data_IF_224716029636
#
_entry.id   IF_224716029636
#
_cell.length_a   1.000
_cell.length_b   1.000
_cell.length_c   1.000
_cell.angle_alpha   90.00
_cell.angle_beta   90.00
_cell.angle_gamma   90.00
#
_symmetry.space_group_name_H-M   'P 1'
#
loop_
_entity.id
_entity.type
_entity.pdbx_description
1 polymer ?
#
# COMPACT_ATOMS: atom_id res chain seq x y z
N UNK A 1 -12.72 -26.33 39.75
CA UNK A 1 -11.77 -26.20 38.39
C UNK A 1 -12.11 -25.76 37.46
N UNK A 2 -14.04 -25.34 37.44
CA UNK A 2 -13.99 -24.86 36.11
C UNK A 2 -14.21 -23.26 35.42
N UNK A 3 -14.17 -22.22 36.22
CA UNK A 3 -13.72 -21.07 36.28
C UNK A 3 -12.53 -20.49 35.75
N UNK A 4 -11.85 -21.03 36.11
CA UNK A 4 -10.36 -21.34 35.96
C UNK A 4 -9.74 -21.54 34.66
N UNK A 5 -10.32 -22.30 33.78
CA UNK A 5 -10.47 -22.39 32.59
C UNK A 5 -10.62 -22.02 31.56
N UNK A 6 -12.03 -20.97 31.64
CA UNK A 6 -12.77 -20.41 31.15
C UNK A 6 -11.98 -19.04 31.33
N UNK A 7 -11.44 -18.51 32.44
CA UNK A 7 -10.50 -17.50 32.51
C UNK A 7 -9.61 -17.42 31.52
N UNK A 8 -8.53 -18.77 31.71
CA UNK A 8 -7.59 -18.56 30.67
C UNK A 8 -8.19 -18.44 28.94
N UNK A 9 -9.08 -19.09 28.75
CA UNK A 9 -9.46 -19.40 27.22
C UNK A 9 -9.57 -17.88 27.16
N UNK A 10 -10.60 -17.32 27.98
CA UNK A 10 -10.92 -15.65 27.69
C UNK A 10 -9.69 -14.86 27.53
N UNK A 11 -8.92 -15.33 28.76
CA UNK A 11 -7.67 -13.96 28.45
C UNK A 11 -6.53 -14.68 26.85
N UNK A 12 -6.92 -15.87 26.47
CA UNK A 12 -6.47 -16.52 24.82
C UNK A 12 -6.64 -15.80 24.02
N UNK A 13 -8.34 -15.80 23.84
CA UNK A 13 -8.98 -15.06 23.11
C UNK A 13 -9.13 -13.10 22.79
N UNK A 14 -8.24 -12.62 23.66
CA UNK A 14 -8.19 -11.53 23.97
C UNK A 14 -6.89 -10.95 22.69
N UNK A 15 -6.17 -11.68 22.73
CA UNK A 15 -5.45 -11.57 21.42
C UNK A 15 -6.05 -11.81 20.42
N UNK A 16 -6.96 -11.26 19.76
CA UNK A 16 -6.84 -11.11 18.86
C UNK A 16 -6.01 -10.45 17.73
N UNK A 17 -5.15 -11.48 17.23
CA UNK A 17 -4.07 -11.60 16.36
C UNK A 17 -4.12 -10.48 15.32
N UNK A 18 -3.84 -9.28 15.06
CA UNK A 18 -4.11 -8.70 13.80
C UNK A 18 -3.05 -9.35 12.44
N UNK A 19 -3.78 -9.19 11.42
CA UNK A 19 -2.79 -10.11 10.17
C UNK A 19 -1.26 -9.49 10.56
N UNK A 20 -0.80 -8.35 10.43
CA UNK A 20 0.18 -8.02 10.80
C UNK A 20 0.87 -8.44 11.64
N UNK A 21 0.63 -8.98 13.03
CA UNK A 21 1.12 -9.39 14.08
C UNK A 21 1.82 -10.70 13.86
N UNK A 22 0.80 -11.65 12.91
CA UNK A 22 1.26 -12.93 12.86
C UNK A 22 2.40 -13.02 11.90
N UNK A 23 2.24 -12.15 10.91
CA UNK A 23 3.76 -12.07 10.00
C UNK A 23 4.59 -11.26 10.62
N UNK A 24 4.69 -9.97 11.84
CA UNK A 24 5.81 -10.17 12.22
C UNK A 24 6.24 -11.05 13.19
N UNK A 25 5.47 -12.28 13.80
CA UNK A 25 5.81 -12.60 14.71
C UNK A 25 6.59 -14.07 13.64
N UNK A 26 6.49 -14.48 12.97
CA UNK A 26 6.68 -15.39 11.67
C UNK A 26 7.81 -15.46 11.89
N UNK A 27 8.60 -17.00 11.68
CA UNK A 27 9.82 -17.16 11.94
C UNK A 27 10.29 -17.10 10.45
N UNK A 28 9.90 -17.21 9.72
CA UNK A 28 10.52 -16.65 8.47
C UNK A 28 10.36 -15.17 7.56
N UNK A 29 10.44 -14.64 9.10
CA UNK A 29 9.96 -12.60 8.92
C UNK A 29 11.77 -12.45 9.05
N UNK A 30 12.48 -11.37 8.76
CA UNK A 30 13.81 -11.16 8.54
C UNK A 30 13.75 -9.68 9.35
N UNK A 31 14.58 -10.07 10.53
CA UNK A 31 14.54 -8.64 11.29
C UNK A 31 14.24 -7.36 10.52
N UNK A 32 15.20 -6.82 9.43
CA UNK A 32 14.94 -5.65 8.44
C UNK A 32 13.17 -5.83 8.24
N UNK A 33 12.70 -6.72 7.74
CA UNK A 33 11.11 -6.77 7.71
C UNK A 33 10.63 -6.26 8.95
N UNK A 34 10.65 -6.97 10.22
CA UNK A 34 10.24 -6.77 11.47
C UNK A 34 10.07 -4.93 11.97
N UNK A 35 11.27 -4.10 11.56
CA UNK A 35 11.46 -2.90 11.31
C UNK A 35 10.30 -2.48 10.61
N UNK A 36 10.01 -2.69 9.92
CA UNK A 36 8.41 -2.10 8.78
C UNK A 36 7.26 -2.34 9.04
N UNK A 37 7.01 -3.67 9.81
CA UNK A 37 5.90 -4.30 9.75
C UNK A 37 5.82 -4.09 11.25
N UNK A 38 6.20 -3.46 12.06
CA UNK A 38 5.81 -3.37 13.69
C UNK A 38 5.06 -1.80 13.30
N UNK A 39 5.33 -1.10 12.64
CA UNK A 39 4.45 0.04 12.78
C UNK A 39 2.88 -0.37 11.75
N UNK A 40 2.72 -1.02 11.06
CA UNK A 40 1.82 -1.66 10.47
C UNK A 40 0.84 -2.27 11.12
N UNK A 41 1.93 -3.34 12.42
CA UNK A 41 1.00 -3.94 12.85
C UNK A 41 0.22 -3.01 14.39
N UNK A 42 1.23 -2.15 14.54
CA UNK A 42 0.42 -0.71 16.02
C UNK A 42 -0.72 0.09 15.11
N UNK A 43 -0.63 -0.13 13.90
CA UNK A 43 -1.75 0.99 13.37
C UNK A 43 -2.65 -0.16 12.94
N UNK A 44 -2.43 -1.61 12.47
CA UNK A 44 -3.47 -2.76 12.35
C UNK A 44 -4.45 -2.50 14.42
N UNK A 45 -3.67 -2.58 15.37
CA UNK A 45 -4.11 -2.66 16.38
C UNK A 45 -5.46 -1.30 16.78
N UNK A 46 -4.95 -0.30 16.33
CA UNK A 46 -5.22 0.92 16.31
C UNK A 46 -6.57 0.97 15.66
N UNK A 47 -6.49 0.98 14.07
CA UNK A 47 -7.31 0.89 13.10
C UNK A 47 -8.63 0.10 12.55
N UNK A 48 -8.33 -1.28 13.08
CA UNK A 48 -9.33 -1.97 12.97
C UNK A 48 -10.26 -2.39 14.19
N UNK A 49 -10.29 -1.24 15.70
CA UNK A 49 -11.43 -1.03 16.56
C UNK A 49 -11.97 0.46 16.22
N UNK A 50 -11.66 0.94 14.99
CA UNK A 50 -12.57 2.44 14.36
C UNK A 50 -13.42 2.05 13.46
N UNK A 51 -15.02 1.96 13.39
CA UNK A 51 -15.09 1.76 12.80
C UNK A 51 -15.39 2.76 11.35
N UNK A 52 -15.21 4.07 11.43
CA UNK A 52 -15.06 5.55 10.64
C UNK A 52 -13.94 4.83 9.39
N UNK A 53 -12.78 4.24 10.01
CA UNK A 53 -11.54 4.20 9.24
C UNK A 53 -11.73 2.86 8.20
N UNK A 54 -12.64 2.68 7.28
CA UNK A 54 -12.91 1.71 6.83
C UNK A 54 -12.40 2.06 5.34
N UNK A 55 -11.21 0.43 5.27
CA UNK A 55 -10.37 0.32 3.80
C UNK A 55 -11.17 0.02 2.52
N UNK A 56 -11.26 1.12 1.80
CA UNK A 56 -12.27 0.42 -0.09
C UNK A 56 -11.72 -0.79 -0.63
N UNK A 57 -10.70 -1.18 0.03
CA UNK A 57 -10.16 -2.51 -0.60
C UNK A 57 -10.00 -3.93 0.47
N UNK A 58 -10.27 -4.95 -0.51
CA UNK A 58 -10.28 -6.37 0.35
C UNK A 58 -8.77 -7.09 -0.40
N UNK A 59 -7.44 -7.22 0.15
CA UNK A 59 -7.76 -6.81 1.87
C UNK A 59 -6.67 -5.32 2.07
N UNK A 60 -7.32 -4.84 3.20
CA UNK A 60 -6.77 -3.47 3.76
C UNK A 60 -5.43 -3.12 3.22
N UNK A 61 -5.47 -1.59 2.48
CA UNK A 61 -4.13 -1.16 2.35
C UNK A 61 -2.51 -1.59 3.42
N UNK A 62 -3.08 -1.23 4.80
CA UNK A 62 -2.29 -2.41 5.75
C UNK A 62 -1.68 -3.98 5.62
N UNK A 63 -3.07 -5.04 5.50
CA UNK A 63 -2.57 -6.14 5.25
C UNK A 63 -2.26 -6.22 3.93
N UNK A 64 -2.38 -6.04 2.74
CA UNK A 64 -1.65 -5.69 2.01
C UNK A 64 -0.07 -5.25 1.73
N UNK A 65 0.07 -4.22 2.89
CA UNK A 65 1.75 -3.62 2.38
C UNK A 65 2.42 -4.68 3.68
N UNK A 66 1.79 -5.54 4.40
CA UNK A 66 2.38 -5.81 5.20
C UNK A 66 2.57 -7.59 4.53
N UNK A 67 1.80 -7.80 3.77
CA UNK A 67 1.64 -9.39 2.83
C UNK A 67 2.81 -8.78 2.12
N UNK A 68 3.02 -7.51 1.13
CA UNK A 68 3.72 -7.06 0.39
C UNK A 68 5.15 -7.37 0.37
N UNK A 69 5.40 -6.50 2.19
CA UNK A 69 6.82 -6.68 2.60
C UNK A 69 7.73 -8.21 3.23
N UNK A 70 6.65 -8.91 3.41
CA UNK A 70 6.78 -10.22 3.87
C UNK A 70 7.57 -10.97 2.55
N UNK A 71 6.44 -11.00 1.62
CA UNK A 71 6.76 -12.25 0.11
C UNK A 71 7.75 -11.49 -0.78
N UNK A 72 7.69 -10.38 -0.67
CA UNK A 72 8.54 -9.07 -1.90
C UNK A 72 10.02 -8.75 -1.32
N UNK A 73 10.32 -8.66 0.27
CA UNK A 73 11.21 -8.10 0.53
C UNK A 73 10.76 -6.06 0.55
N UNK A 74 11.60 -5.88 1.96
CA UNK A 74 11.47 -4.14 2.18
C UNK A 74 11.05 -3.57 1.16
N UNK A 75 12.72 -3.13 0.02
CA UNK A 75 12.18 -2.13 -0.35
C UNK A 75 10.50 -2.36 -1.69
N UNK A 76 10.98 -3.53 -2.43
CA UNK A 76 9.73 -3.81 -3.21
C UNK A 76 8.43 -4.01 -2.71
N UNK A 77 8.09 -4.08 -1.23
CA UNK A 77 6.77 -4.61 -0.86
C UNK A 77 6.76 -2.69 -0.25
N UNK A 78 7.43 -1.80 -0.08
CA UNK A 78 7.03 -0.60 0.39
C UNK A 78 6.82 -0.03 -0.69
N UNK A 79 7.17 -0.21 -2.10
CA UNK A 79 6.91 0.30 -3.70
C UNK A 79 5.65 0.24 -3.73
N UNK A 80 5.32 -1.11 -3.41
CA UNK A 80 3.59 -2.18 -3.83
C UNK A 80 2.54 -0.82 -2.72
N UNK A 81 3.24 -1.26 -1.29
CA UNK A 81 2.33 -0.27 -0.43
C UNK A 81 2.15 0.82 -0.89
N UNK A 82 3.29 1.66 -1.34
CA UNK A 82 2.92 3.17 -1.85
C UNK A 82 1.84 3.47 -3.56
N UNK A 83 2.20 2.28 -3.97
CA UNK A 83 1.38 2.20 -5.45
C UNK A 83 -0.18 2.03 -4.73
N UNK A 84 -0.47 0.89 -3.47
CA UNK A 84 -1.73 0.99 -3.50
C UNK A 84 -2.82 1.58 -2.52
N UNK A 85 -1.81 2.73 -2.05
CA UNK A 85 -2.43 4.22 -1.29
C UNK A 85 -2.87 4.75 -2.00
N UNK A 86 -1.77 5.17 -3.49
CA UNK A 86 -1.99 6.25 -4.28
C UNK A 86 -3.57 5.68 -4.92
N UNK A 87 -3.36 4.31 -5.30
CA UNK A 87 -4.76 3.33 -6.16
C UNK A 87 -6.26 3.89 -4.93
N UNK A 88 -5.88 4.00 -3.54
CA UNK A 88 -6.87 4.11 -2.94
C UNK A 88 -7.81 5.61 -3.09
N UNK A 89 -8.46 6.21 -4.18
CA UNK A 89 -9.11 7.33 -4.25
C UNK A 89 -10.06 7.21 -5.14
N UNK A 90 -11.32 8.40 -5.09
CA UNK A 90 -12.47 8.39 -5.42
C UNK A 90 -12.77 7.43 -6.62
N UNK A 91 -12.05 7.79 -7.70
CA UNK A 91 -11.80 6.78 -8.91
C UNK A 91 -11.86 5.32 -8.58
N UNK A 92 -11.44 4.32 -7.74
CA UNK A 92 -10.67 3.45 -7.52
C UNK A 92 -12.06 2.36 -8.10
N UNK A 93 -13.02 2.81 -7.42
CA UNK A 93 -14.59 1.53 -7.99
C UNK A 93 -14.58 1.82 -9.63
N UNK A 94 -14.54 3.44 -9.80
CA UNK A 94 -14.91 3.48 -11.61
C UNK A 94 -13.53 3.04 -12.48
N UNK A 95 -12.55 2.91 -11.78
CA UNK A 95 -11.02 1.75 -12.57
C UNK A 95 -11.60 0.15 -12.52
N UNK A 96 -12.19 -0.27 -11.31
CA UNK A 96 -12.68 -1.47 -11.00
C UNK A 96 -13.60 -1.80 -11.94
N UNK A 97 -14.51 -1.47 -12.57
CA UNK A 97 -15.53 -1.22 -13.25
C UNK A 97 -15.23 -1.73 -14.38
N UNK A 98 -14.21 -0.82 -14.96
CA UNK A 98 -13.85 -0.93 -16.48
C UNK A 98 -12.85 -1.88 -16.68
N UNK A 99 -12.52 -2.77 -15.57
CA UNK A 99 -11.40 -3.77 -15.33
C UNK A 99 -12.23 -5.06 -15.49
N UNK A 100 -13.55 -4.77 -15.06
CA UNK A 100 -14.30 -6.35 -15.06
C UNK A 100 -13.83 -6.72 -13.67
N UNK A 101 -13.32 -6.16 -12.72
CA UNK A 101 -12.45 -6.31 -11.28
C UNK A 101 -13.87 -6.94 -10.70
N UNK A 102 -13.40 -7.77 -9.52
CA UNK A 102 -14.24 -8.92 -8.53
C UNK A 102 -14.12 -7.10 -7.03
N UNK A 103 -15.22 -7.95 -6.53
CA UNK A 103 -15.76 -7.19 -5.50
C UNK A 103 -15.86 -8.33 -4.22
N UNK A 104 -15.82 -7.88 -3.11
CA UNK A 104 -15.80 -8.76 -1.73
C UNK A 104 -17.41 -8.18 -1.27
N UNK A 105 -18.22 -9.66 -0.58
CA UNK A 105 -19.52 -9.21 -0.32
C UNK A 105 -19.98 -8.30 0.53
N UNK A 106 -18.87 -7.86 0.79
CA UNK A 106 -19.67 -6.17 1.20
C UNK A 106 -18.71 -4.80 0.46
N UNK A 107 -18.91 -4.86 -0.76
CA UNK A 107 -18.60 -4.16 -1.67
C UNK A 107 -17.30 -3.60 -1.50
N UNK A 108 -16.30 -3.97 -1.06
CA UNK A 108 -14.89 -3.72 -0.73
C UNK A 108 -14.30 -4.47 -2.47
N UNK A 109 -13.27 -3.48 -2.97
CA UNK A 109 -12.50 -3.92 -4.05
C UNK A 109 -11.79 -4.93 -3.56
N UNK A 110 -11.55 -6.03 -4.64
CA UNK A 110 -10.17 -7.30 -4.49
C UNK A 110 -9.34 -6.99 -5.39
N UNK A 111 -8.18 -6.86 -4.67
CA UNK A 111 -7.40 -6.53 -5.02
C UNK A 111 -6.08 -7.00 -3.89
N UNK A 112 -5.85 -8.42 -3.80
CA UNK A 112 -4.74 -9.17 -3.41
C UNK A 112 -3.28 -8.89 -4.32
N UNK A 113 -2.18 -9.08 -3.18
CA UNK A 113 -0.72 -9.04 -3.60
C UNK A 113 -0.31 -9.99 -5.10
N UNK A 114 -1.18 -10.81 -4.93
CA UNK A 114 -0.80 -12.29 -6.23
C UNK A 114 -1.60 -11.62 -7.54
N UNK A 115 -2.75 -10.74 -7.72
CA UNK A 115 -3.61 -10.01 -8.48
C UNK A 115 -2.94 -10.05 -9.73
N UNK A 116 -2.82 -10.90 -10.66
CA UNK A 116 -2.52 -9.86 -12.22
C UNK A 116 -3.47 -10.02 -13.20
N UNK A 117 -4.38 -9.20 -13.16
CA UNK A 117 -4.96 -9.18 -14.48
C UNK A 117 -4.36 -9.64 -14.99
N UNK A 118 -5.33 -9.95 -16.13
CA UNK A 118 -5.54 -11.05 -17.93
C UNK A 118 -5.54 -9.68 -18.52
N UNK A 119 -4.26 -9.17 -19.56
CA UNK A 119 -4.89 -8.29 -20.41
C UNK A 119 -3.31 -8.07 -21.08
N UNK A 120 -3.75 -7.91 -22.62
CA UNK A 120 -2.23 -7.09 -23.25
C UNK A 120 -2.21 -5.58 -23.41
N UNK A 121 -1.99 -5.30 -22.93
CA UNK A 121 -2.03 -3.31 -23.00
C UNK A 121 -1.09 -3.39 -24.16
N UNK A 122 -1.22 -2.48 -25.22
CA UNK A 122 -1.03 -1.91 -26.20
C UNK A 122 0.23 -0.35 -25.88
N UNK A 123 -0.14 -0.15 -24.59
CA UNK A 123 0.80 0.88 -24.23
C UNK A 123 2.46 0.27 -23.16
N UNK A 124 3.31 0.98 -23.70
CA UNK A 124 4.79 0.23 -22.89
C UNK A 124 4.79 0.46 -21.89
N UNK A 125 4.78 -0.37 -20.89
CA UNK A 125 5.58 0.07 -19.61
C UNK A 125 6.23 0.29 -18.78
N UNK A 126 7.75 0.29 -19.65
CA UNK A 126 8.72 1.15 -19.59
C UNK A 126 8.74 2.80 -19.61
N UNK A 127 7.91 2.56 -21.11
CA UNK A 127 7.73 4.41 -21.12
C UNK A 127 6.97 4.87 -19.95
N UNK A 128 5.79 4.07 -19.81
CA UNK A 128 5.23 5.11 -18.47
C UNK A 128 6.06 4.67 -17.28
N UNK A 129 6.49 4.35 -16.73
CA UNK A 129 7.67 4.31 -15.79
C UNK A 129 8.55 5.66 -15.94
N UNK A 130 9.27 5.98 -16.87
CA UNK A 130 10.36 6.84 -17.50
C UNK A 130 9.42 8.40 -17.58
N UNK A 131 8.43 8.20 -17.85
CA UNK A 131 7.43 9.29 -17.76
C UNK A 131 7.37 9.63 -16.11
N UNK A 132 6.79 8.76 -15.53
CA UNK A 132 6.59 9.30 -14.15
C UNK A 132 8.08 9.19 -13.51
N UNK A 133 9.04 8.91 -14.01
CA UNK A 133 10.49 9.52 -13.40
C UNK A 133 10.74 11.03 -13.56
N UNK A 134 10.33 11.46 -14.95
CA UNK A 134 10.50 12.83 -15.09
C UNK A 134 9.44 13.46 -14.46
N UNK A 135 8.19 12.99 -14.63
CA UNK A 135 6.75 14.11 -13.82
C UNK A 135 6.08 13.19 -13.24
N UNK A 136 6.05 12.62 -11.81
CA UNK A 136 5.22 11.67 -11.04
C UNK A 136 3.85 12.02 -11.35
N UNK A 137 3.22 10.61 -12.14
CA UNK A 137 1.82 10.74 -11.74
C UNK A 137 1.75 10.37 -13.64
N UNK A 138 2.62 11.11 -14.34
CA UNK A 138 2.53 10.95 -15.88
C UNK A 138 2.49 10.15 -16.48
N UNK A 139 3.13 8.63 -16.50
CA UNK A 139 3.15 7.59 -16.77
C UNK A 139 1.86 6.66 -16.06
N UNK A 140 1.51 7.16 -15.26
CA UNK A 140 -0.41 6.84 -14.83
C UNK A 140 -0.98 6.98 -15.23
N UNK A 141 -1.19 8.53 -16.18
CA UNK A 141 -2.11 8.88 -17.00
C UNK A 141 -1.97 8.48 -18.24
N UNK A 142 -0.71 8.41 -18.80
CA UNK A 142 -0.49 7.37 -19.93
C UNK A 142 -1.19 6.43 -19.72
N UNK A 143 -0.79 5.51 -19.01
CA UNK A 143 -1.38 3.93 -18.65
C UNK A 143 -2.88 3.87 -18.81
N UNK A 144 -3.73 5.22 -18.73
CA UNK A 144 -4.98 5.19 -18.66
C UNK A 144 -6.08 5.36 -17.29
N UNK A 145 -5.08 6.01 -16.08
CA UNK A 145 -5.70 6.19 -15.06
C UNK A 145 -5.06 7.54 -14.10
N UNK A 146 -5.72 9.00 -15.23
CA UNK A 146 -5.12 9.99 -15.19
C UNK A 146 -5.36 10.53 -13.51
N UNK A 147 -6.68 9.84 -12.92
CA UNK A 147 -6.94 10.05 -11.12
C UNK A 147 -6.03 9.53 -10.79
N UNK A 148 -5.51 8.03 -10.55
CA UNK A 148 -4.15 7.94 -9.93
C UNK A 148 -3.07 8.43 -10.23
N UNK A 149 -2.84 9.37 -11.39
CA UNK A 149 -1.41 9.74 -12.25
C UNK A 149 -1.81 11.40 -11.15
N UNK A 150 -2.75 12.19 -10.99
CA UNK A 150 -3.07 13.15 -10.30
C UNK A 150 -2.59 12.96 -8.73
N UNK A 151 -3.50 11.92 -7.87
CA UNK A 151 -3.11 11.62 -6.68
C UNK A 151 -1.36 11.34 -6.14
N UNK A 152 -0.99 10.73 -7.03
CA UNK A 152 0.46 10.41 -7.33
C UNK A 152 1.83 12.13 -7.25
N UNK A 153 0.81 12.27 -8.37
CA UNK A 153 1.71 13.48 -8.62
C UNK A 153 1.84 14.85 -7.54
N UNK A 154 0.29 14.61 -6.64
CA UNK A 154 0.04 15.58 -5.32
C UNK A 154 1.16 15.12 -4.52
N UNK A 155 0.87 13.42 -3.74
CA UNK A 155 1.51 13.05 -2.99
C UNK A 155 2.93 13.15 -3.11
N UNK A 156 3.74 13.13 -4.19
CA UNK A 156 4.74 13.23 -4.45
C UNK A 156 5.84 14.75 -4.38
N UNK A 157 4.68 15.57 -4.54
CA UNK A 157 4.88 17.14 -4.92
C UNK A 157 5.18 17.54 -3.03
N UNK A 158 3.95 16.65 -2.33
CA UNK A 158 4.32 17.06 -0.74
C UNK A 158 4.77 16.77 -0.30
N UNK A 159 5.57 15.45 -0.50
CA UNK A 159 6.56 14.87 0.50
C UNK A 159 7.72 15.23 0.02
N UNK A 160 8.00 15.53 -0.92
CA UNK A 160 9.44 16.15 -1.82
C UNK A 160 9.37 17.57 -1.32
N UNK A 161 8.40 18.10 -0.85
CA UNK A 161 7.99 19.84 -0.51
C UNK A 161 7.99 19.72 1.01
N UNK A 162 7.74 18.19 1.99
CA UNK A 162 8.19 18.29 3.14
C UNK A 162 9.63 18.16 3.60
N UNK A 163 10.06 17.13 2.62
CA UNK A 163 11.86 17.07 3.18
C UNK A 163 12.53 18.54 2.65
N UNK A 164 12.39 18.95 1.87
CA UNK A 164 12.75 20.19 1.30
C UNK A 164 13.05 21.50 2.58
N UNK A 165 11.53 21.57 3.20
CA UNK A 165 11.67 22.16 4.12
C UNK A 165 12.34 21.60 5.43
N UNK A 166 12.16 20.31 5.46
CA UNK A 166 13.41 19.90 6.39
C UNK A 166 14.36 20.17 6.47
N UNK A 167 14.90 19.73 5.17
CA UNK A 167 16.24 20.29 5.18
C UNK A 167 17.07 21.89 5.29
N UNK A 168 16.18 22.86 5.09
CA UNK A 168 15.99 24.13 4.92
C UNK A 168 15.83 24.51 7.04
N UNK A 169 15.35 23.65 7.08
CA UNK A 169 15.09 23.81 8.86
C UNK A 169 16.18 23.21 10.05
N UNK A 170 17.17 22.16 9.00
CA UNK A 170 17.61 20.97 9.78
C UNK A 170 17.56 20.20 11.04
N UNK A 171 15.56 19.78 10.38
CA UNK A 171 15.17 19.35 11.32
C UNK A 171 15.48 17.81 11.25
N UNK A 172 15.62 17.29 12.99
CA UNK A 172 15.77 15.85 13.57
C UNK A 172 15.18 15.27 12.19
N UNK A 173 14.00 15.14 11.84
CA UNK A 173 13.01 14.47 11.30
C UNK A 173 13.43 14.21 9.34
N UNK A 174 14.31 14.83 9.13
CA UNK A 174 14.67 15.09 7.66
C UNK A 174 15.20 13.77 7.25
N UNK A 175 15.72 12.59 7.93
CA UNK A 175 16.22 11.12 7.18
C UNK A 175 14.32 10.43 7.03
N UNK A 176 13.88 10.81 8.20
CA UNK A 176 12.00 10.59 7.55
C UNK A 176 11.67 10.62 6.44
N UNK A 177 11.38 12.11 6.41
CA UNK A 177 10.64 12.65 5.13
C UNK A 177 11.37 12.10 4.03
N UNK A 178 12.55 12.01 3.98
CA UNK A 178 13.77 11.97 2.73
C UNK A 178 12.82 10.48 2.22
N UNK A 179 12.90 9.55 3.12
CA UNK A 179 12.50 8.27 3.19
C UNK A 179 11.19 7.83 2.83
N UNK A 180 10.15 9.01 3.41
CA UNK A 180 8.70 8.38 2.76
C UNK A 180 8.98 9.29 1.26
N UNK A 181 9.37 10.33 1.38
CA UNK A 181 9.56 10.86 -0.42
C UNK A 181 9.95 9.75 -1.29
N UNK A 182 11.16 9.10 -0.88
CA UNK A 182 11.86 7.96 -1.79
C UNK A 182 10.47 6.68 -2.21
N UNK A 183 9.93 6.10 -0.60
CA UNK A 183 9.01 5.52 -1.04
C UNK A 183 7.75 5.80 -1.91
N UNK A 184 7.50 7.04 -1.76
CA UNK A 184 6.27 7.97 -2.19
C UNK A 184 6.20 7.79 -4.18
N UNK A 185 7.53 8.37 -4.36
CA UNK A 185 8.36 8.36 -5.21
C UNK A 185 8.49 7.09 -6.37
N UNK A 186 8.84 6.02 -5.60
CA UNK A 186 9.58 5.07 -6.30
C UNK A 186 8.33 3.94 -6.30
N UNK A 187 7.20 3.77 -5.49
CA UNK A 187 5.74 3.22 -5.70
C UNK A 187 5.02 3.66 -6.56
N UNK A 188 5.16 5.48 -7.39
CA UNK A 188 4.42 5.92 -8.43
C UNK A 188 5.23 5.71 -9.76
N UNK A 189 6.41 5.23 -9.25
CA UNK A 189 7.29 4.87 -10.44
C UNK A 189 6.80 3.13 -11.11
N UNK A 190 6.82 2.38 -9.52
CA UNK A 190 6.19 1.46 -9.59
C UNK A 190 4.57 0.91 -10.00
N UNK A 191 3.96 1.79 -10.11
CA UNK A 191 2.79 1.77 -9.87
C UNK A 191 2.10 2.17 -11.57
N UNK A 192 2.84 3.16 -12.20
CA UNK A 192 2.99 3.63 -13.34
C UNK A 192 3.04 2.45 -14.09
N UNK A 193 4.25 1.69 -14.47
CA UNK A 193 4.91 0.29 -15.24
C UNK A 193 3.82 -0.38 -14.64
N UNK A 194 3.28 -1.07 -13.40
CA UNK A 194 2.78 -1.72 -13.06
C UNK A 194 1.19 -1.84 -14.11
N UNK A 195 0.57 -0.29 -13.66
CA UNK A 195 -0.45 0.34 -14.36
C UNK A 195 -1.01 -0.31 -15.72
N UNK A 196 0.25 0.34 -16.37
CA UNK A 196 0.52 -0.21 -18.03
C UNK A 196 0.37 -1.53 -18.51
N UNK A 197 1.02 -2.46 -17.49
CA UNK A 197 1.45 -4.19 -17.79
C UNK A 197 -0.23 -4.70 -17.46
N UNK A 198 -0.51 -4.22 -16.43
CA UNK A 198 -1.80 -5.07 -16.09
C UNK A 198 -3.06 -4.51 -16.00
N UNK A 199 -3.25 -3.36 -16.74
CA UNK A 199 -4.78 -2.16 -16.74
C UNK A 199 -5.15 -1.68 -17.99
N UNK A 200 -5.58 -2.09 -18.56
CA UNK A 200 -5.92 -1.47 -19.88
C UNK A 200 -7.16 -1.31 -19.88
N UNK A 201 -7.82 0.03 -20.93
CA UNK A 201 -9.20 0.30 -20.78
C UNK A 201 -9.52 -1.00 -21.97
#
# INVERSE_FOLDING_TARGET
MKPLIKTLLFTISLFAQHPADSLFKAPDTTPLQKIFLYPIAKWQQFSYNETTLNCQFAPSCSNYGAQAIQNHGVAKGLFMTSDRIIRCNNNAYNYQLKMEGRYHRDGRLIDPIQLRPTGESSKSPILAAGLSIVIPGLGRAYGGRPMDGFYGFLLSALSISATYKSIKRESIFLPIYASMSAIIYGGEIYGAYRTTKYYHN
#
